data_IF_984927488637
#
_entry.id   IF_984927488637
#
_cell.length_a   1.000
_cell.length_b   1.000
_cell.length_c   1.000
_cell.angle_alpha   90.00
_cell.angle_beta   90.00
_cell.angle_gamma   90.00
#
_symmetry.space_group_name_H-M   'P 1'
#
loop_
_entity.id
_entity.type
_entity.pdbx_description
1 polymer ?
#
# COMPACT_ATOMS: atom_id res chain seq x y z
N UNK A 1 -22.38 -25.72 64.41
CA UNK A 1 -22.79 -24.78 63.52
C UNK A 1 -21.28 -23.77 62.89
N UNK A 2 -20.78 -24.59 63.34
CA UNK A 2 -19.29 -23.73 62.35
C UNK A 2 -19.47 -24.46 61.34
N UNK A 3 -19.24 -26.01 61.04
CA UNK A 3 -19.16 -26.17 59.64
C UNK A 3 -20.09 -26.02 58.82
N UNK A 4 -20.79 -25.55 58.91
CA UNK A 4 -22.12 -24.83 57.72
C UNK A 4 -21.87 -23.85 57.00
N UNK A 5 -21.36 -23.01 57.93
CA UNK A 5 -21.07 -21.56 57.08
C UNK A 5 -20.13 -21.85 56.34
N UNK A 6 -18.70 -22.26 56.52
CA UNK A 6 -17.54 -22.73 55.67
C UNK A 6 -17.91 -23.87 54.53
N UNK A 7 -18.55 -24.25 55.01
CA UNK A 7 -19.38 -24.90 53.82
C UNK A 7 -19.95 -23.96 52.27
N UNK A 8 -20.84 -23.15 53.01
CA UNK A 8 -21.56 -22.36 52.12
C UNK A 8 -20.77 -21.07 51.89
N UNK A 9 -19.79 -20.93 52.33
CA UNK A 9 -18.42 -19.84 52.10
C UNK A 9 -18.13 -20.47 50.99
N UNK A 10 -17.31 -21.56 51.19
CA UNK A 10 -16.69 -22.42 49.48
C UNK A 10 -17.59 -22.20 48.47
N UNK A 11 -18.65 -22.79 48.66
CA UNK A 11 -19.60 -22.89 47.02
C UNK A 11 -19.83 -21.10 46.91
N UNK A 12 -19.90 -20.31 47.51
CA UNK A 12 -20.02 -18.69 46.99
C UNK A 12 -18.66 -18.37 46.69
N UNK A 13 -17.82 -19.17 46.86
CA UNK A 13 -16.25 -18.51 46.48
C UNK A 13 -15.94 -18.96 44.86
N UNK A 14 -16.49 -20.62 45.11
CA UNK A 14 -16.81 -21.39 43.55
C UNK A 14 -17.62 -20.74 42.68
N UNK A 15 -18.48 -20.36 42.82
CA UNK A 15 -20.01 -19.83 42.18
C UNK A 15 -18.98 -18.52 41.63
N UNK A 16 -18.35 -17.61 42.57
CA UNK A 16 -17.67 -15.80 42.52
C UNK A 16 -17.02 -16.53 41.58
N UNK A 17 -16.01 -17.20 41.36
CA UNK A 17 -14.69 -17.52 40.42
C UNK A 17 -15.06 -17.92 39.48
N UNK A 18 -16.81 -18.95 39.13
CA UNK A 18 -16.89 -19.48 37.50
C UNK A 18 -17.64 -18.09 37.00
N UNK A 19 -17.98 -16.92 37.57
CA UNK A 19 -18.81 -15.90 36.75
C UNK A 19 -17.67 -15.66 36.47
N UNK A 20 -16.44 -15.04 36.73
CA UNK A 20 -15.38 -14.48 36.17
C UNK A 20 -14.38 -14.81 35.09
N UNK A 21 -15.18 -16.64 34.68
CA UNK A 21 -14.32 -16.86 33.51
C UNK A 21 -15.02 -16.28 31.85
N UNK A 22 -16.09 -15.80 32.43
CA UNK A 22 -16.51 -15.37 30.44
C UNK A 22 -16.59 -13.85 30.23
N UNK A 23 -15.84 -13.09 31.15
CA UNK A 23 -15.16 -12.08 30.31
C UNK A 23 -13.77 -11.97 30.11
N UNK A 24 -13.37 -12.30 29.77
CA UNK A 24 -12.24 -13.01 28.95
C UNK A 24 -11.59 -13.38 27.69
N UNK A 25 -12.87 -13.48 27.31
CA UNK A 25 -13.35 -14.51 25.63
C UNK A 25 -13.67 -12.90 24.98
N UNK A 26 -13.50 -11.90 25.53
CA UNK A 26 -13.44 -10.47 24.13
C UNK A 26 -11.75 -10.06 23.49
N UNK A 27 -11.34 -11.35 23.22
CA UNK A 27 -10.07 -10.94 22.24
C UNK A 27 -10.52 -10.72 20.39
N UNK A 28 -11.27 -9.65 20.78
CA UNK A 28 -11.79 -9.55 18.94
C UNK A 28 -10.35 -9.57 18.42
N UNK A 29 -10.60 -10.46 17.36
CA UNK A 29 -9.51 -10.51 16.20
C UNK A 29 -9.26 -9.40 15.48
N UNK A 30 -8.07 -8.62 16.36
CA UNK A 30 -8.01 -7.45 15.22
C UNK A 30 -7.05 -8.10 14.21
N UNK A 31 -7.71 -8.03 12.77
CA UNK A 31 -6.63 -8.37 12.18
C UNK A 31 -5.90 -7.26 11.59
N UNK A 32 -4.99 -7.42 11.86
CA UNK A 32 -3.67 -6.67 11.37
C UNK A 32 -3.31 -6.20 9.81
N UNK A 33 -4.69 -6.27 8.98
CA UNK A 33 -4.45 -6.12 7.53
C UNK A 33 -4.51 -4.66 7.44
N UNK A 34 -2.92 -4.34 7.56
CA UNK A 34 -3.28 -2.45 7.61
C UNK A 34 -3.94 -2.14 6.23
N UNK A 35 -4.87 -2.35 5.69
CA UNK A 35 -6.01 -1.81 4.85
C UNK A 35 -7.21 -1.63 5.33
N UNK A 36 -7.78 -0.40 4.65
CA UNK A 36 -9.39 0.12 5.19
C UNK A 36 -10.30 -0.80 4.57
N UNK A 37 -10.12 -2.09 3.67
CA UNK A 37 -11.06 -2.19 2.93
C UNK A 37 -12.18 -3.07 3.16
N UNK A 38 -13.27 -2.71 3.11
CA UNK A 38 -14.47 -2.79 3.42
C UNK A 38 -14.80 -4.56 3.22
N UNK A 39 -15.02 -5.65 4.27
CA UNK A 39 -15.36 -6.82 4.17
C UNK A 39 -16.79 -7.03 2.80
N UNK A 40 -16.78 -6.58 2.72
CA UNK A 40 -18.06 -6.96 1.23
C UNK A 40 -17.37 -6.42 0.07
N UNK A 41 -15.71 -5.94 -0.16
CA UNK A 41 -15.03 -5.60 -1.11
C UNK A 41 -14.32 -6.38 -1.41
N UNK A 42 -14.35 -7.37 -2.23
CA UNK A 42 -13.87 -9.13 -2.55
C UNK A 42 -12.82 -9.22 -4.25
N UNK A 43 -12.78 -8.04 -5.19
CA UNK A 43 -12.18 -8.23 -6.24
C UNK A 43 -11.80 -6.87 -6.82
N UNK A 44 -10.35 -6.71 -7.29
CA UNK A 44 -9.49 -5.60 -7.68
C UNK A 44 -9.72 -6.02 -8.84
N UNK A 45 -9.38 -4.92 -9.99
CA UNK A 45 -8.78 -4.71 -11.86
C UNK A 45 -7.76 -3.73 -11.56
N UNK A 46 -6.64 -4.05 -11.78
CA UNK A 46 -5.09 -3.13 -11.84
C UNK A 46 -5.04 -3.25 -13.92
N UNK A 47 -5.78 -1.96 -14.29
CA UNK A 47 -5.44 -2.21 -15.59
C UNK A 47 -3.98 -1.77 -15.99
N UNK A 48 -3.52 -1.76 -17.20
CA UNK A 48 -1.98 -1.82 -17.59
C UNK A 48 -1.60 -0.53 -17.68
N UNK A 49 -0.69 0.17 -17.30
CA UNK A 49 -0.55 1.36 -16.99
C UNK A 49 -0.02 1.90 -18.11
N UNK A 50 -0.71 2.90 -18.64
CA UNK A 50 0.10 3.65 -20.01
C UNK A 50 1.17 4.59 -19.82
N UNK A 51 1.92 4.78 -20.92
CA UNK A 51 3.32 5.29 -20.96
C UNK A 51 2.90 6.46 -21.85
N UNK A 52 2.62 7.75 -21.02
CA UNK A 52 2.18 9.17 -21.77
C UNK A 52 3.21 9.76 -21.67
N UNK A 53 4.71 9.48 -20.72
CA UNK A 53 5.55 10.62 -20.84
C UNK A 53 6.08 10.96 -22.10
N UNK A 54 6.80 11.97 -22.42
CA UNK A 54 7.09 12.10 -23.86
C UNK A 54 8.51 11.98 -23.82
N UNK A 55 9.55 11.12 -22.95
CA UNK A 55 10.17 10.56 -22.95
C UNK A 55 10.44 9.77 -21.69
N UNK A 56 11.77 8.88 -22.06
CA UNK A 56 12.23 7.87 -21.14
C UNK A 56 11.82 6.30 -21.30
N UNK A 57 11.78 5.95 -20.27
CA UNK A 57 11.70 3.93 -20.49
C UNK A 57 10.16 3.33 -20.18
N UNK A 58 9.68 3.30 -21.49
CA UNK A 58 8.64 2.54 -21.52
C UNK A 58 8.43 1.47 -20.91
N UNK A 59 8.90 0.61 -20.39
CA UNK A 59 8.88 -0.60 -19.66
C UNK A 59 8.44 -0.40 -18.19
N UNK A 60 8.85 0.78 -17.93
CA UNK A 60 7.89 1.21 -16.49
C UNK A 60 6.69 1.10 -16.51
N UNK A 61 5.94 0.61 -17.91
CA UNK A 61 4.39 0.40 -17.57
C UNK A 61 3.99 -0.49 -17.14
N UNK A 62 5.00 -1.98 -17.48
CA UNK A 62 4.74 -3.39 -17.08
C UNK A 62 5.15 -2.93 -15.38
N UNK A 63 6.39 -2.97 -15.14
CA UNK A 63 7.22 -3.04 -14.09
C UNK A 63 5.75 -2.01 -12.74
N UNK A 64 5.17 -1.27 -13.19
CA UNK A 64 4.09 -0.78 -12.54
C UNK A 64 3.39 -1.57 -12.21
N UNK A 65 2.38 -1.95 -13.78
CA UNK A 65 1.14 -3.01 -13.54
C UNK A 65 1.73 -4.30 -12.69
N UNK A 66 2.41 -4.94 -12.88
CA UNK A 66 3.22 -6.03 -11.94
C UNK A 66 3.29 -6.06 -10.67
N UNK A 67 3.74 -5.02 -10.60
CA UNK A 67 4.26 -4.98 -9.05
C UNK A 67 2.90 -4.35 -8.66
N UNK A 68 2.27 -3.73 -8.96
CA UNK A 68 0.77 -2.98 -8.56
C UNK A 68 -0.07 -4.42 -8.24
N UNK A 69 -0.11 -5.25 -9.18
CA UNK A 69 -0.68 -6.52 -8.63
C UNK A 69 -0.44 -7.67 -7.99
N UNK A 70 0.73 -7.40 -7.98
CA UNK A 70 1.46 -8.20 -6.97
C UNK A 70 1.67 -7.96 -5.67
N UNK A 71 1.64 -6.75 -5.15
CA UNK A 71 1.10 -5.81 -4.13
C UNK A 71 -0.21 -6.32 -3.79
N UNK A 72 -1.59 -5.80 -4.04
CA UNK A 72 -2.42 -6.78 -4.15
C UNK A 72 -3.06 -7.67 -3.49
N UNK A 73 -2.39 -8.45 -4.95
CA UNK A 73 -2.36 -10.18 -4.11
C UNK A 73 -1.75 -10.51 -2.81
N UNK A 74 -0.35 -10.11 -2.23
CA UNK A 74 0.08 -10.46 -1.33
C UNK A 74 -0.31 -9.75 0.03
N UNK A 75 -0.28 -8.47 0.16
CA UNK A 75 -0.87 -7.28 0.96
C UNK A 75 -2.68 -7.21 1.21
N UNK A 76 -3.31 -7.78 0.53
CA UNK A 76 -5.02 -7.72 0.68
C UNK A 76 -5.63 -9.16 0.35
N UNK A 77 -6.82 -9.23 1.03
CA UNK A 77 -7.45 -10.63 0.48
C UNK A 77 -8.17 -10.86 -0.79
N UNK A 78 -8.02 -10.05 -1.64
CA UNK A 78 -8.73 -9.03 -3.24
C UNK A 78 -8.29 -10.20 -3.82
N UNK A 79 -9.08 -10.90 -4.62
CA UNK A 79 -9.04 -11.41 -5.75
C UNK A 79 -8.68 -10.84 -6.87
N UNK A 80 -7.81 -10.63 -7.78
CA UNK A 80 -7.43 -10.17 -9.20
C UNK A 80 -7.86 -10.25 -10.33
N UNK A 81 -9.31 -9.72 -11.10
CA UNK A 81 -9.94 -10.04 -11.77
C UNK A 81 -9.46 -8.67 -12.53
N UNK A 82 -9.51 -9.36 -14.56
CA UNK A 82 -9.60 -9.01 -15.57
C UNK A 82 -10.33 -7.33 -15.91
N UNK A 83 -11.71 -7.44 -15.04
CA UNK A 83 -12.05 -6.78 -15.78
C UNK A 83 -13.13 -6.29 -14.37
N UNK A 84 -13.98 -5.64 -14.35
CA UNK A 84 -15.20 -5.42 -13.29
C UNK A 84 -15.07 -5.11 -12.26
N UNK A 85 -13.78 -5.53 -11.12
CA UNK A 85 -13.57 -5.47 -9.91
C UNK A 85 -14.43 -4.52 -8.98
N UNK A 86 -14.74 -4.84 -7.95
CA UNK A 86 -14.95 -4.28 -6.71
C UNK A 86 -14.01 -2.52 -7.14
N UNK A 87 -13.05 -3.09 -6.93
CA UNK A 87 -11.94 -1.69 -6.65
C UNK A 87 -11.00 -1.83 -7.96
N UNK A 88 -10.99 -0.62 -8.79
CA UNK A 88 -10.29 -0.48 -10.13
C UNK A 88 -9.03 0.53 -9.87
N UNK A 89 -7.98 0.06 -10.59
CA UNK A 89 -7.17 1.29 -10.86
C UNK A 89 -7.20 1.19 -12.27
N UNK A 90 -6.56 2.63 -12.80
CA UNK A 90 -6.18 2.72 -14.05
C UNK A 90 -5.05 3.91 -13.85
N UNK A 91 -3.95 3.76 -14.46
CA UNK A 91 -2.76 4.45 -14.49
C UNK A 91 -1.96 4.90 -15.52
N UNK A 92 -1.34 5.95 -15.46
CA UNK A 92 -0.38 6.32 -16.34
C UNK A 92 0.93 7.16 -16.11
N UNK A 93 2.01 6.75 -16.21
CA UNK A 93 3.60 6.82 -16.19
C UNK A 93 3.32 8.50 -17.27
N UNK A 94 3.45 9.63 -16.69
CA UNK A 94 2.96 11.45 -17.17
C UNK A 94 4.10 12.21 -17.39
N UNK A 95 4.95 11.31 -16.42
CA UNK A 95 6.44 11.98 -16.26
C UNK A 95 7.49 11.56 -16.28
N UNK A 96 8.69 11.66 -17.08
CA UNK A 96 10.04 11.23 -16.90
C UNK A 96 10.95 12.26 -16.91
N UNK A 97 11.78 12.49 -15.94
CA UNK A 97 13.14 13.77 -15.55
C UNK A 97 13.94 13.41 -14.65
N UNK A 98 15.00 13.93 -15.39
CA UNK A 98 16.29 14.16 -14.99
C UNK A 98 17.02 15.41 -15.15
N UNK A 99 16.95 15.79 -13.54
CA UNK A 99 17.49 17.17 -13.12
C UNK A 99 18.87 16.72 -12.47
N UNK A 100 20.12 17.69 -12.67
CA UNK A 100 20.95 18.10 -11.72
C UNK A 100 20.77 18.64 -10.18
N UNK A 101 21.13 17.82 -9.78
CA UNK A 101 20.45 18.67 -8.23
C UNK A 101 21.30 19.43 -7.97
N UNK A 102 21.44 20.70 -6.83
CA UNK A 102 22.26 21.28 -6.20
C UNK A 102 23.43 20.98 -5.04
N UNK A 103 24.82 21.26 -5.84
CA UNK A 103 25.62 20.94 -5.07
C UNK A 103 25.53 21.61 -3.65
N UNK A 104 25.26 21.13 -2.13
CA UNK A 104 25.20 21.97 -1.29
C UNK A 104 26.95 22.01 -0.70
N UNK A 105 26.85 22.97 0.19
CA UNK A 105 28.37 23.41 0.27
C UNK A 105 29.33 22.57 0.77
N UNK A 106 28.80 21.23 1.76
CA UNK A 106 29.13 19.92 1.80
C UNK A 106 29.25 18.85 1.42
N UNK A 107 28.62 18.62 0.30
CA UNK A 107 28.84 17.51 -0.61
C UNK A 107 30.03 17.58 -1.76
N UNK A 108 30.61 16.70 -1.47
CA UNK A 108 31.96 16.75 -2.55
C UNK A 108 31.58 15.88 -3.73
N UNK A 109 30.71 15.43 -3.70
CA UNK A 109 29.77 14.64 -5.59
C UNK A 109 29.26 15.81 -6.17
N UNK A 110 28.71 15.57 -7.72
CA UNK A 110 27.20 16.26 -8.24
C UNK A 110 26.97 15.08 -8.37
N UNK A 111 25.23 15.69 -8.17
CA UNK A 111 24.68 14.42 -8.40
C UNK A 111 23.31 14.69 -9.13
N UNK A 112 22.63 13.58 -9.76
CA UNK A 112 21.76 14.26 -10.59
C UNK A 112 20.40 12.78 -10.32
N UNK A 113 19.02 13.50 -10.37
CA UNK A 113 18.20 13.34 -9.89
C UNK A 113 17.32 12.16 -11.01
N UNK A 114 16.46 10.94 -11.09
CA UNK A 114 15.50 10.64 -11.88
C UNK A 114 14.23 10.80 -10.93
N UNK A 115 13.15 11.58 -11.37
CA UNK A 115 11.99 11.47 -11.00
C UNK A 115 10.79 10.80 -12.07
N UNK A 116 10.08 10.11 -11.84
CA UNK A 116 8.86 9.64 -12.22
C UNK A 116 7.54 9.74 -11.89
N UNK A 117 6.69 10.43 -12.40
CA UNK A 117 5.28 10.74 -12.29
C UNK A 117 4.47 9.66 -12.73
N UNK A 118 3.68 9.18 -12.00
CA UNK A 118 2.22 9.00 -12.25
C UNK A 118 0.92 9.51 -11.74
N UNK A 119 0.04 8.91 -13.00
CA UNK A 119 -1.21 9.54 -12.62
C UNK A 119 -2.13 8.67 -12.83
N UNK A 120 -2.97 8.57 -11.51
CA UNK A 120 -3.76 7.37 -11.15
C UNK A 120 -5.70 8.14 -11.22
N UNK A 121 -6.36 7.05 -11.49
CA UNK A 121 -7.91 6.95 -11.08
C UNK A 121 -7.98 5.72 -10.08
N UNK A 122 -8.74 5.65 -9.19
CA UNK A 122 -9.06 4.54 -8.28
C UNK A 122 -10.34 4.76 -8.01
N UNK A 123 -10.87 3.66 -8.44
CA UNK A 123 -12.76 3.67 -8.60
C UNK A 123 -13.06 2.30 -7.62
N UNK A 124 -13.64 2.74 -6.54
CA UNK A 124 -14.44 1.93 -5.53
C UNK A 124 -15.66 1.68 -6.08
N UNK A 125 -16.40 0.64 -6.70
CA UNK A 125 -17.72 0.14 -7.12
C UNK A 125 -18.33 0.07 -5.93
N UNK A 126 -18.31 -0.41 -4.87
CA UNK A 126 -19.12 -0.11 -3.22
C UNK A 126 -19.31 0.78 -2.68
N UNK A 127 -18.20 1.79 -3.04
CA UNK A 127 -18.12 3.39 -2.46
C UNK A 127 -17.55 4.11 -2.83
N UNK A 128 -18.68 4.44 -3.98
CA UNK A 128 -17.84 5.63 -5.05
C UNK A 128 -17.50 7.48 -4.14
N UNK A 129 -17.19 7.08 -2.96
CA UNK A 129 -17.02 7.98 -2.19
C UNK A 129 -15.86 8.23 -1.88
N UNK A 130 -15.18 7.20 -1.93
CA UNK A 130 -13.52 6.37 -1.67
C UNK A 130 -12.98 6.53 -2.91
N UNK A 131 -13.42 7.31 -4.11
CA UNK A 131 -12.79 7.00 -5.36
C UNK A 131 -11.91 8.07 -5.63
N UNK A 132 -11.08 7.71 -5.95
CA UNK A 132 -9.95 9.22 -6.57
C UNK A 132 -10.08 9.16 -8.02
N UNK A 133 -10.22 10.94 -8.29
CA UNK A 133 -10.00 11.26 -9.80
C UNK A 133 -8.72 11.86 -9.53
N UNK A 134 -7.96 11.67 -10.87
CA UNK A 134 -6.43 12.11 -11.18
C UNK A 134 -5.46 12.61 -10.13
N UNK A 135 -5.40 11.62 -9.60
CA UNK A 135 -4.50 12.18 -8.05
C UNK A 135 -2.93 11.33 -8.97
N UNK A 136 -1.92 12.60 -8.74
CA UNK A 136 -0.55 12.17 -9.06
C UNK A 136 0.27 11.71 -7.77
N UNK A 137 0.88 10.91 -8.24
CA UNK A 137 2.38 10.51 -7.26
C UNK A 137 3.70 10.45 -7.71
N UNK A 138 4.42 10.82 -7.18
CA UNK A 138 6.28 11.20 -7.88
C UNK A 138 6.93 10.64 -7.03
N UNK A 139 8.00 9.63 -7.57
CA UNK A 139 8.95 9.08 -6.25
C UNK A 139 10.22 9.47 -7.52
N UNK A 140 10.93 9.47 -6.84
CA UNK A 140 12.84 10.24 -7.15
C UNK A 140 14.03 8.74 -6.72
N UNK A 141 15.16 8.95 -7.61
CA UNK A 141 16.27 8.47 -7.03
C UNK A 141 17.17 9.43 -7.66
N UNK A 142 18.31 9.41 -6.76
CA UNK A 142 19.91 10.10 -7.09
C UNK A 142 20.46 9.37 -7.18
N UNK A 143 21.21 9.90 -8.18
CA UNK A 143 22.72 8.93 -8.57
C UNK A 143 24.00 10.09 -8.83
N UNK A 144 25.03 9.42 -9.57
CA UNK A 144 26.38 10.03 -9.27
C UNK A 144 26.61 10.50 -10.75
N UNK A 145 26.46 12.19 -10.77
CA UNK A 145 26.60 12.72 -11.84
C UNK A 145 27.75 12.25 -12.94
N UNK A 146 28.55 11.63 -12.67
CA UNK A 146 29.50 11.02 -12.88
C UNK A 146 29.36 9.81 -14.17
N UNK A 147 28.44 9.26 -13.33
CA UNK A 147 27.61 7.67 -14.35
C UNK A 147 26.53 8.45 -15.14
N UNK A 148 26.63 7.59 -16.20
CA UNK A 148 25.55 7.54 -17.29
C UNK A 148 24.17 7.05 -17.12
N UNK A 149 22.94 7.87 -16.97
CA UNK A 149 21.90 7.42 -17.26
C UNK A 149 21.48 5.73 -17.06
N UNK A 150 22.27 5.52 -18.78
CA UNK A 150 21.81 4.07 -19.32
C UNK A 150 22.38 3.38 -18.37
N UNK A 151 23.62 3.02 -18.00
CA UNK A 151 24.29 2.30 -16.73
C UNK A 151 23.14 2.07 -15.14
N UNK A 152 22.61 2.80 -15.30
CA UNK A 152 21.98 2.92 -13.60
C UNK A 152 20.18 2.84 -13.80
N UNK A 153 20.00 3.09 -14.61
CA UNK A 153 18.53 3.60 -15.17
C UNK A 153 17.70 1.95 -14.62
N UNK A 154 18.33 0.85 -15.42
CA UNK A 154 17.64 0.04 -14.59
C UNK A 154 17.10 -0.47 -13.28
N UNK A 155 18.11 -0.35 -12.38
CA UNK A 155 18.33 -0.08 -10.70
C UNK A 155 17.53 0.85 -10.29
N UNK A 156 17.62 2.43 -10.75
CA UNK A 156 16.87 3.49 -10.55
C UNK A 156 15.31 3.33 -10.76
N UNK A 157 14.78 3.09 -11.67
CA UNK A 157 13.55 2.48 -12.15
C UNK A 157 12.78 1.13 -11.18
N UNK A 158 13.52 0.51 -10.79
CA UNK A 158 13.05 -0.60 -9.49
C UNK A 158 12.59 -0.12 -8.25
N UNK A 159 13.77 0.90 -7.92
CA UNK A 159 13.43 1.48 -6.68
C UNK A 159 12.52 2.22 -6.57
N UNK A 160 12.19 3.15 -7.81
CA UNK A 160 11.12 3.99 -7.90
C UNK A 160 9.94 3.24 -8.37
N UNK A 161 9.50 2.70 -8.59
CA UNK A 161 8.51 1.51 -9.08
C UNK A 161 8.02 1.21 -7.79
N UNK A 162 9.05 0.30 -6.75
CA UNK A 162 8.98 -0.17 -5.90
C UNK A 162 7.62 1.31 -4.63
N UNK A 163 8.41 2.65 -4.49
CA UNK A 163 8.35 3.67 -4.03
C UNK A 163 6.70 4.01 -4.48
N UNK A 164 6.89 3.93 -5.49
CA UNK A 164 5.50 4.51 -6.64
C UNK A 164 4.19 3.24 -6.03
N UNK A 165 4.44 2.34 -6.22
CA UNK A 165 3.40 0.98 -5.76
C UNK A 165 3.30 1.33 -4.12
N UNK A 166 3.99 1.74 -3.45
CA UNK A 166 3.18 1.57 -2.07
C UNK A 166 3.18 3.26 -1.67
N UNK A 167 3.21 4.45 -2.18
CA UNK A 167 2.42 5.60 -1.97
C UNK A 167 1.30 5.24 -2.98
N UNK A 168 0.80 4.61 -4.04
CA UNK A 168 -0.55 4.52 -4.74
C UNK A 168 -1.47 3.58 -4.01
N UNK A 169 -0.62 2.51 -3.29
CA UNK A 169 -1.34 1.34 -2.54
C UNK A 169 -2.33 2.02 -1.27
N UNK A 170 -1.08 2.82 -0.64
CA UNK A 170 -1.16 3.12 0.73
C UNK A 170 -2.44 4.80 0.54
N UNK A 171 -1.82 5.56 -0.37
CA UNK A 171 -3.11 6.16 -1.16
C UNK A 171 -4.63 5.79 -1.06
N UNK A 172 -4.50 4.66 -1.59
CA UNK A 172 -5.43 4.22 -2.29
C UNK A 172 -6.15 3.56 -1.14
N UNK A 173 -5.89 1.97 -0.44
CA UNK A 173 -6.69 1.19 0.13
C UNK A 173 -6.28 1.14 1.48
N UNK A 174 -5.13 2.05 1.90
CA UNK A 174 -4.55 2.14 3.01
C UNK A 174 -4.42 3.04 3.98
N UNK A 175 -5.57 3.74 3.39
CA UNK A 175 -5.96 5.46 3.99
C UNK A 175 -6.69 5.27 5.47
N UNK A 176 -5.70 5.67 6.30
CA UNK A 176 -5.42 5.65 8.12
C UNK A 176 -6.36 6.94 8.33
#
# INVERSE_FOLDING_TARGET
MKVKRTIWASFCAVLALMATLPLLHSCGIYSFTGTSIAPDVKTVTVNYFEYLAPKGNPSLSNMLTEQMQEKFIKLTKLELVDIDGDLEIIGAVTGYDVKATAITANEQAAQNRLTVTVKIEFINRKYPEESLENKSFSAYQDFDATMSLDAVEAGLCEDIVEQLCEDIFNGTVANW
#
